data_IF_727543340020
#
_entry.id   IF_727543340020
#
_cell.length_a   1.000
_cell.length_b   1.000
_cell.length_c   1.000
_cell.angle_alpha   90.00
_cell.angle_beta   90.00
_cell.angle_gamma   90.00
#
_symmetry.space_group_name_H-M   'P 1'
#
loop_
_entity.id
_entity.type
_entity.pdbx_description
1 polymer ?
#
# COMPACT_ATOMS: atom_id res chain seq x y z
N UNK A 1 -15.40 -6.41 4.37
CA UNK A 1 -15.00 -6.82 3.21
C UNK A 1 -13.74 -5.91 2.98
N UNK A 2 -12.68 -7.01 2.35
CA UNK A 2 -10.88 -6.40 2.38
C UNK A 2 -10.83 -5.14 1.33
N UNK A 3 -10.18 -4.15 1.39
CA UNK A 3 -9.76 -2.76 0.17
C UNK A 3 -8.83 -3.54 -0.22
N UNK A 4 -8.79 -3.30 -1.76
CA UNK A 4 -7.42 -3.65 -2.54
C UNK A 4 -6.91 -3.05 -2.95
N UNK A 5 -5.86 -3.05 -3.94
CA UNK A 5 -5.55 -1.71 -5.19
C UNK A 5 -6.58 -1.97 -6.28
N UNK A 6 -7.17 -2.55 -6.82
CA UNK A 6 -8.23 -2.93 -7.08
C UNK A 6 -9.88 -2.08 -6.99
N UNK A 7 -10.14 -1.24 -5.87
CA UNK A 7 -11.15 -0.66 -5.63
C UNK A 7 -10.37 1.00 -5.47
N UNK A 8 -9.07 1.04 -5.70
CA UNK A 8 -8.53 2.37 -5.61
C UNK A 8 -9.37 3.61 -6.44
N UNK A 9 -10.06 4.61 -5.67
CA UNK A 9 -10.73 5.47 -6.60
C UNK A 9 -9.84 6.70 -6.20
N UNK A 10 -9.34 7.03 -5.57
CA UNK A 10 -8.32 8.21 -4.73
C UNK A 10 -6.67 7.51 -4.91
N UNK A 11 -6.02 7.44 -5.51
CA UNK A 11 -4.48 6.84 -5.43
C UNK A 11 -3.70 7.38 -4.25
N UNK A 12 -3.36 6.24 -3.33
CA UNK A 12 -2.91 5.85 -2.26
C UNK A 12 -1.44 5.31 -2.18
N UNK A 13 -0.72 5.01 -3.16
CA UNK A 13 0.66 4.41 -3.54
C UNK A 13 1.49 5.96 -3.86
N UNK A 14 2.53 6.19 -3.19
CA UNK A 14 3.20 7.33 -3.18
C UNK A 14 4.13 7.40 -4.45
N UNK A 15 4.83 6.31 -4.90
CA UNK A 15 5.58 6.12 -6.30
C UNK A 15 4.65 6.34 -7.54
N UNK A 16 2.89 6.48 -7.45
CA UNK A 16 1.99 6.77 -8.29
C UNK A 16 1.49 8.23 -8.31
N UNK A 17 1.88 9.06 -7.53
CA UNK A 17 1.31 10.33 -6.51
C UNK A 17 1.80 11.21 -7.82
N UNK A 18 1.50 12.45 -7.93
CA UNK A 18 1.91 14.02 -8.33
C UNK A 18 1.79 14.71 -6.99
N UNK A 19 2.49 15.51 -6.91
CA UNK A 19 2.42 16.36 -6.06
C UNK A 19 1.74 16.92 -5.29
N UNK A 20 0.23 17.30 -6.14
CA UNK A 20 -0.55 18.02 -5.18
C UNK A 20 -1.62 16.85 -4.86
N UNK A 21 -1.35 15.14 -5.17
CA UNK A 21 -1.59 14.15 -4.54
C UNK A 21 -1.40 13.76 -3.44
N UNK A 22 0.22 14.25 -2.94
CA UNK A 22 0.65 13.94 -1.74
C UNK A 22 -0.01 14.96 -1.30
N UNK A 23 -0.11 16.51 -1.18
CA UNK A 23 -0.60 17.19 -0.86
C UNK A 23 -1.89 17.16 -0.14
N UNK A 24 -2.72 16.55 -1.06
CA UNK A 24 -4.09 16.11 -0.50
C UNK A 24 -4.06 15.02 0.64
N UNK A 25 -3.46 13.82 0.27
CA UNK A 25 -3.02 12.54 1.14
C UNK A 25 -2.55 13.48 2.32
N UNK A 26 -1.46 14.14 2.91
CA UNK A 26 -0.88 14.41 3.85
C UNK A 26 -1.70 15.12 5.04
N UNK A 27 -2.46 15.85 4.29
CA UNK A 27 -4.11 17.13 4.92
C UNK A 27 -4.88 16.17 5.45
N UNK A 28 -5.35 14.98 4.77
CA UNK A 28 -6.38 14.27 4.86
C UNK A 28 -5.89 13.43 6.36
N UNK A 29 -4.27 13.00 6.09
CA UNK A 29 -3.67 12.19 7.53
C UNK A 29 -2.05 11.76 6.77
N UNK A 30 -1.66 12.49 7.92
CA UNK A 30 0.19 12.26 7.52
C UNK A 30 0.54 11.35 8.33
N UNK A 31 0.28 10.43 7.46
CA UNK A 31 1.08 8.99 8.01
C UNK A 31 1.57 8.59 6.58
N UNK A 32 2.92 7.70 5.95
CA UNK A 32 3.31 6.90 5.31
C UNK A 32 3.42 5.48 6.16
N UNK A 33 2.75 4.38 5.17
CA UNK A 33 2.49 3.28 5.59
C UNK A 33 4.07 2.28 4.51
N UNK A 34 4.93 1.99 5.48
CA UNK A 34 5.88 1.54 4.27
C UNK A 34 5.69 -0.06 4.65
N UNK A 35 5.71 -1.07 3.42
CA UNK A 35 5.62 -2.30 3.41
C UNK A 35 6.89 -2.68 3.60
N UNK A 36 6.99 -4.20 4.46
CA UNK A 36 8.19 -4.41 4.58
C UNK A 36 7.88 -6.39 4.98
N UNK A 37 8.98 -7.09 4.55
CA UNK A 37 8.82 -8.49 4.22
C UNK A 37 9.79 -8.85 4.47
N UNK A 38 10.58 -9.96 4.46
CA UNK A 38 11.54 -11.11 3.97
C UNK A 38 11.44 -11.41 2.83
N UNK A 39 12.97 -11.52 2.00
CA UNK A 39 13.29 -12.99 0.99
C UNK A 39 13.63 -13.71 1.57
N UNK A 40 12.50 -15.06 1.07
CA UNK A 40 12.61 -16.32 1.86
C UNK A 40 11.69 -17.01 1.05
N UNK A 41 12.63 -18.52 1.01
CA UNK A 41 11.39 -19.39 0.18
C UNK A 41 10.16 -20.04 0.78
N UNK A 42 9.08 -19.83 -0.19
CA UNK A 42 7.78 -19.80 0.07
C UNK A 42 6.82 -20.99 -0.76
N UNK A 43 7.93 -22.24 -1.55
CA UNK A 43 7.56 -23.34 -2.04
C UNK A 43 7.47 -23.04 -3.57
N UNK A 44 7.23 -23.65 -4.11
CA UNK A 44 6.96 -23.76 -5.65
C UNK A 44 5.73 -22.95 -6.53
N UNK A 45 5.11 -22.53 -5.33
CA UNK A 45 3.89 -22.13 -5.68
C UNK A 45 3.69 -20.23 -5.22
N UNK A 46 4.90 -20.13 -4.70
CA UNK A 46 4.70 -18.68 -4.12
C UNK A 46 6.00 -17.86 -4.57
N UNK A 47 6.40 -16.72 -4.38
CA UNK A 47 7.76 -15.71 -4.58
C UNK A 47 8.07 -15.68 -3.76
N UNK A 48 9.34 -15.28 -3.60
CA UNK A 48 10.28 -15.18 -2.44
C UNK A 48 10.39 -13.96 -1.79
N UNK A 49 9.64 -12.97 -2.55
CA UNK A 49 8.70 -11.65 -1.99
C UNK A 49 7.45 -11.77 -1.54
N UNK A 50 7.17 -12.64 -1.03
CA UNK A 50 5.61 -12.96 -0.74
C UNK A 50 5.17 -11.90 0.56
N UNK A 51 5.99 -11.92 1.47
CA UNK A 51 5.89 -11.42 2.59
C UNK A 51 5.35 -10.00 2.09
N UNK A 52 6.78 -9.31 1.47
CA UNK A 52 6.31 -7.57 1.25
C UNK A 52 5.22 -7.61 0.04
N UNK A 53 5.05 -8.54 -0.78
CA UNK A 53 3.57 -8.57 -1.89
C UNK A 53 2.25 -8.56 -0.70
N UNK A 54 2.49 -9.24 0.27
CA UNK A 54 1.12 -8.80 0.93
C UNK A 54 1.40 -7.95 1.91
N UNK A 55 1.51 -7.51 2.68
CA UNK A 55 2.27 -6.23 3.00
C UNK A 55 1.93 -5.18 2.79
N UNK A 56 2.47 -4.78 1.17
CA UNK A 56 1.84 -3.78 0.48
C UNK A 56 0.06 -3.65 0.31
N UNK A 57 -0.49 -4.68 -0.41
CA UNK A 57 -1.86 -5.22 -0.39
C UNK A 57 -2.62 -4.48 0.91
N UNK A 58 -1.78 -5.18 1.86
CA UNK A 58 -2.99 -4.67 3.45
C UNK A 58 -2.52 -3.28 3.76
N UNK A 59 -1.65 -2.63 3.66
CA UNK A 59 -1.40 -1.59 4.01
C UNK A 59 -2.12 -0.48 2.67
N UNK A 60 -2.44 -0.99 1.57
CA UNK A 60 -2.86 -0.07 0.63
C UNK A 60 -4.45 -0.38 1.16
N UNK A 61 -4.64 -1.08 1.85
CA UNK A 61 -6.23 -1.08 1.94
C UNK A 61 -6.77 -0.22 3.01
N UNK A 62 -5.63 -0.31 3.73
CA UNK A 62 -5.25 0.34 5.66
C UNK A 62 -5.67 1.97 4.58
N UNK A 63 -4.39 2.42 3.87
CA UNK A 63 -4.20 4.09 3.16
C UNK A 63 -6.00 4.18 2.67
N UNK A 64 -6.34 3.44 1.83
CA UNK A 64 -8.14 3.84 1.03
C UNK A 64 -9.02 4.07 2.31
N UNK A 65 -8.79 2.89 3.79
CA UNK A 65 -9.58 3.01 4.77
C UNK A 65 -9.93 4.18 5.38
N UNK A 66 -8.41 4.38 5.83
CA UNK A 66 -8.02 5.00 6.76
C UNK A 66 -7.51 6.31 6.72
N UNK A 67 -7.15 6.21 5.41
CA UNK A 67 -6.12 7.95 4.69
C UNK A 67 -4.73 7.30 4.52
N UNK A 68 -3.90 8.14 4.56
CA UNK A 68 -2.43 8.12 4.83
C UNK A 68 -1.78 8.12 3.13
N UNK A 69 -0.63 7.61 3.31
CA UNK A 69 0.03 6.91 1.78
C UNK A 69 0.75 6.10 2.18
N UNK A 70 0.93 5.24 1.03
CA UNK A 70 1.81 3.55 0.95
C UNK A 70 3.17 4.03 0.40
#
# INVERSE_FOLDING_TARGET
>A
MGHYSGQIIDEVRLERMRPEQIGAALAKRAAIYMPFGAMEWHGYHNPVGLDCLKAHEQLVGLAIEAGGGV
#
